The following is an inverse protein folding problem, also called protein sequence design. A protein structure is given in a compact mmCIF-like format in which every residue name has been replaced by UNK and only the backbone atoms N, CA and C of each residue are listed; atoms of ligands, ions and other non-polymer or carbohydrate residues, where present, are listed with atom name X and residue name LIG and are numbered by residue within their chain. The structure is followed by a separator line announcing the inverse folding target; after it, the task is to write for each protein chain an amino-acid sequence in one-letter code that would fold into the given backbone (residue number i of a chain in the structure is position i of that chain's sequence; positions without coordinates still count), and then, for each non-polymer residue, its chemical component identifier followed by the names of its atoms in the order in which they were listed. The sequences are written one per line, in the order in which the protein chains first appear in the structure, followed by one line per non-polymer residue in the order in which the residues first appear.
data_IF_015961745704
#
_entry.id   IF_015961745704
#
_cell.length_a   1.000
_cell.length_b   1.000
_cell.length_c   1.000
_cell.angle_alpha   90.00
_cell.angle_beta   90.00
_cell.angle_gamma   90.00
#
_symmetry.space_group_name_H-M   'P 1'
#
loop_
_entity.id
_entity.type
_entity.pdbx_description
1 polymer ?
#
# COMPACT_ATOMS: atom_id res chain seq x y z
N UNK A 1 -26.31 -39.59 39.18
CA UNK A 1 -25.97 -39.93 37.62
C UNK A 1 -24.44 -40.54 37.66
N UNK A 2 -24.63 -41.71 37.00
CA UNK A 2 -23.89 -42.86 37.38
C UNK A 2 -22.67 -42.89 36.53
N UNK A 3 -21.56 -43.62 37.20
CA UNK A 3 -20.98 -44.75 36.58
C UNK A 3 -20.19 -44.83 35.19
N UNK A 4 -18.93 -45.00 35.12
CA UNK A 4 -18.06 -45.94 35.49
C UNK A 4 -16.21 -45.46 34.83
N UNK A 5 -15.66 -45.54 35.79
CA UNK A 5 -13.77 -45.62 35.64
C UNK A 5 -14.14 -47.15 34.55
N UNK A 6 -12.33 -47.49 34.47
CA UNK A 6 -10.96 -47.36 34.15
C UNK A 6 -10.56 -47.82 33.16
N UNK A 7 -9.16 -47.59 33.33
CA UNK A 7 -7.68 -47.87 32.69
C UNK A 7 -7.27 -48.43 31.76
N UNK A 8 -6.30 -48.21 31.07
CA UNK A 8 -4.84 -48.51 31.12
C UNK A 8 -4.61 -49.76 30.12
N UNK A 9 -3.95 -49.70 29.50
CA UNK A 9 -3.13 -50.85 28.97
C UNK A 9 -1.86 -50.56 28.28
N UNK A 10 -0.71 -50.68 29.40
CA UNK A 10 0.75 -50.33 28.24
C UNK A 10 1.10 -51.72 27.96
N UNK A 11 1.69 -51.45 26.74
CA UNK A 11 2.54 -52.90 26.06
C UNK A 11 3.52 -52.61 25.38
N UNK A 12 4.86 -52.80 26.19
CA UNK A 12 6.07 -52.64 25.50
C UNK A 12 6.03 -54.06 25.10
N UNK A 13 6.96 -53.91 23.98
CA UNK A 13 8.00 -55.04 23.68
C UNK A 13 8.64 -54.83 21.94
N UNK A 14 10.00 -54.63 22.17
CA UNK A 14 11.04 -55.36 21.51
C UNK A 14 10.31 -55.42 19.57
N UNK A 15 11.63 -54.41 18.85
CA UNK A 15 13.19 -54.80 19.15
C UNK A 15 13.20 -54.90 17.60
N UNK A 16 14.60 -54.52 17.35
CA UNK A 16 15.62 -54.80 16.76
C UNK A 16 14.96 -54.65 14.32
N UNK A 17 15.57 -54.28 14.10
CA UNK A 17 16.31 -54.70 12.82
C UNK A 17 16.33 -53.74 11.41
N UNK A 18 17.61 -53.30 11.24
CA UNK A 18 18.03 -52.67 9.85
C UNK A 18 18.23 -53.43 9.01
N UNK A 19 18.11 -52.18 7.54
CA UNK A 19 18.05 -52.88 6.09
C UNK A 19 17.49 -53.81 5.74
N UNK A 20 16.98 -54.26 4.08
CA UNK A 20 17.91 -53.15 2.66
C UNK A 20 17.06 -52.61 1.58
N UNK A 21 17.52 -51.60 1.31
CA UNK A 21 17.36 -51.03 -0.05
C UNK A 21 16.65 -52.56 -1.20
N UNK A 22 15.85 -52.14 -1.92
CA UNK A 22 15.51 -53.07 -2.67
C UNK A 22 14.11 -52.60 -3.60
N UNK A 23 13.92 -52.23 -4.71
CA UNK A 23 13.41 -51.89 -5.59
C UNK A 23 11.51 -52.71 -5.51
N UNK A 24 11.17 -51.26 -6.39
CA UNK A 24 9.59 -51.76 -6.52
C UNK A 24 9.75 -52.00 -8.13
N UNK A 25 9.13 -53.36 -8.27
CA UNK A 25 8.45 -53.27 -9.30
C UNK A 25 6.62 -53.55 -9.40
N UNK A 26 6.29 -53.19 -10.82
CA UNK A 26 4.88 -53.00 -11.34
C UNK A 26 3.99 -53.89 -10.49
N UNK A 27 2.81 -53.31 -10.30
CA UNK A 27 1.16 -53.68 -11.52
C UNK A 27 0.28 -54.08 -10.61
N UNK A 28 -0.67 -53.51 -11.45
CA UNK A 28 -2.40 -53.52 -11.13
C UNK A 28 -3.05 -52.75 -10.48
N UNK A 29 -3.96 -52.03 -10.98
CA UNK A 29 -5.64 -51.24 -10.53
C UNK A 29 -6.36 -52.60 -10.82
N UNK A 30 -7.77 -52.37 -9.77
CA UNK A 30 -8.57 -51.14 -10.67
C UNK A 30 -9.90 -50.69 -9.84
N UNK A 31 -10.30 -49.76 -10.22
CA UNK A 31 -11.82 -49.32 -10.44
C UNK A 31 -11.80 -47.58 -10.67
N UNK A 32 -13.03 -48.03 -11.50
CA UNK A 32 -13.23 -46.31 -12.15
C UNK A 32 -14.03 -45.53 -11.47
N UNK A 33 -13.78 -44.09 -11.15
CA UNK A 33 -14.59 -42.76 -11.40
C UNK A 33 -14.34 -42.17 -13.06
N UNK A 34 -15.02 -42.63 -13.62
CA UNK A 34 -15.34 -41.77 -15.24
C UNK A 34 -16.53 -40.43 -13.73
N UNK A 35 -15.57 -39.40 -13.69
CA UNK A 35 -16.19 -37.93 -13.80
C UNK A 35 -15.06 -37.16 -14.42
N UNK A 36 -16.01 -36.54 -15.63
CA UNK A 36 -15.34 -35.94 -16.48
C UNK A 36 -14.17 -34.96 -16.02
N UNK A 37 -12.91 -35.10 -16.87
CA UNK A 37 -12.19 -33.78 -16.95
C UNK A 37 -12.34 -32.76 -16.00
N UNK A 38 -11.56 -32.99 -15.13
CA UNK A 38 -10.70 -31.86 -14.48
C UNK A 38 -9.66 -31.31 -15.08
N UNK A 39 -10.16 -30.29 -15.79
CA UNK A 39 -8.99 -29.89 -16.85
C UNK A 39 -7.73 -29.27 -15.36
N UNK A 40 -6.74 -29.50 -16.18
CA UNK A 40 -5.50 -28.66 -14.98
C UNK A 40 -6.55 -27.27 -15.25
N UNK A 41 -6.76 -26.33 -14.64
CA UNK A 41 -6.78 -25.30 -14.18
C UNK A 41 -5.37 -24.22 -14.44
N UNK A 42 -4.92 -24.27 -15.53
CA UNK A 42 -3.80 -23.61 -15.76
C UNK A 42 -3.94 -22.03 -15.09
N UNK A 43 -3.21 -21.72 -14.65
CA UNK A 43 -3.56 -20.24 -13.55
C UNK A 43 -3.34 -19.12 -14.63
N UNK A 44 -4.89 -18.81 -14.93
CA UNK A 44 -5.78 -17.92 -15.90
C UNK A 44 -4.57 -16.72 -15.52
N UNK A 45 -3.51 -16.25 -16.91
CA UNK A 45 -2.63 -15.03 -16.73
C UNK A 45 -3.46 -13.90 -16.12
N UNK A 46 -3.06 -13.57 -15.18
CA UNK A 46 -4.25 -12.45 -13.65
C UNK A 46 -4.34 -11.42 -14.74
N UNK A 47 -5.68 -11.01 -15.25
CA UNK A 47 -6.10 -10.04 -16.35
C UNK A 47 -5.50 -8.75 -15.62
N UNK A 48 -4.54 -7.63 -16.00
CA UNK A 48 -4.26 -6.61 -15.22
C UNK A 48 -5.72 -5.90 -14.77
N UNK A 49 -5.70 -5.77 -13.79
CA UNK A 49 -6.95 -5.13 -12.71
C UNK A 49 -6.94 -3.88 -13.83
N UNK A 50 -8.64 -3.46 -14.35
CA UNK A 50 -8.55 -2.06 -14.71
C UNK A 50 -7.44 -1.08 -13.76
N UNK A 51 -7.04 -0.43 -14.28
CA UNK A 51 -5.40 0.19 -13.55
C UNK A 51 -6.48 1.78 -13.01
N UNK A 52 -7.10 1.53 -11.93
CA UNK A 52 -7.60 2.42 -10.58
C UNK A 52 -6.46 3.20 -10.33
N UNK A 53 -6.69 4.36 -10.54
CA UNK A 53 -5.47 5.17 -10.29
C UNK A 53 -5.55 4.80 -8.34
N UNK A 54 -4.14 4.20 -8.01
CA UNK A 54 -3.88 4.13 -6.52
C UNK A 54 -3.62 5.44 -5.47
N UNK A 55 -4.40 5.35 -4.82
CA UNK A 55 -3.78 6.79 -3.43
C UNK A 55 -2.50 7.38 -3.63
N UNK A 56 -1.64 6.45 -3.91
CA UNK A 56 -0.15 7.02 -3.78
C UNK A 56 -0.04 7.45 -5.19
N UNK A 57 -0.02 6.76 -6.59
CA UNK A 57 0.05 7.06 -8.03
C UNK A 57 -0.54 8.49 -7.69
N UNK A 58 -1.74 8.46 -7.25
CA UNK A 58 -2.38 10.05 -7.21
C UNK A 58 -1.98 11.29 -7.01
N UNK A 59 -0.88 11.06 -6.01
CA UNK A 59 -0.18 12.00 -4.98
C UNK A 59 1.18 12.22 -5.76
N UNK A 60 2.02 10.77 -6.24
CA UNK A 60 3.27 11.21 -7.25
C UNK A 60 2.51 11.93 -8.31
N UNK A 61 1.39 11.83 -9.19
CA UNK A 61 0.77 12.70 -10.56
C UNK A 61 1.29 13.87 -9.87
N UNK A 62 0.68 14.40 -8.38
CA UNK A 62 0.63 16.28 -8.13
C UNK A 62 1.87 16.75 -7.76
N UNK A 63 3.02 16.19 -7.46
CA UNK A 63 4.39 16.08 -7.23
C UNK A 63 5.37 16.49 -8.69
N UNK A 64 4.68 15.34 -9.68
CA UNK A 64 5.61 15.16 -11.02
C UNK A 64 5.19 16.06 -12.61
N UNK A 65 3.95 16.55 -11.79
CA UNK A 65 3.43 16.87 -13.26
C UNK A 65 3.62 18.66 -13.12
N UNK A 66 3.92 19.60 -13.65
CA UNK A 66 4.10 21.04 -13.76
C UNK A 66 2.32 21.90 -13.10
N UNK A 67 1.77 21.26 -13.92
CA UNK A 67 0.61 21.88 -14.29
C UNK A 67 -0.88 20.64 -13.83
N UNK A 68 -1.64 20.83 -12.61
CA UNK A 68 -2.53 20.18 -12.08
C UNK A 68 -4.02 20.43 -12.76
N UNK A 69 -4.45 19.34 -13.36
CA UNK A 69 -5.78 19.27 -13.80
C UNK A 69 -6.78 19.04 -13.28
N UNK A 70 -7.81 19.86 -13.56
CA UNK A 70 -9.30 20.10 -12.60
C UNK A 70 -9.56 18.28 -12.67
N UNK A 71 -9.42 17.58 -13.15
CA UNK A 71 -10.52 16.64 -13.58
C UNK A 71 -9.94 15.16 -12.89
N UNK A 72 -8.63 15.85 -11.99
CA UNK A 72 -8.13 15.08 -11.35
C UNK A 72 -8.46 14.97 -9.92
N UNK A 73 -9.42 15.61 -9.74
CA UNK A 73 -10.11 16.07 -8.57
C UNK A 73 -11.86 15.84 -8.31
N UNK A 74 -12.57 15.74 -7.31
CA UNK A 74 -13.75 15.65 -7.36
C UNK A 74 -13.92 17.22 -7.35
N UNK A 75 -15.27 17.77 -7.72
CA UNK A 75 -15.97 18.80 -8.45
C UNK A 75 -15.62 19.49 -6.57
N UNK A 76 -16.53 18.29 -5.82
CA UNK A 76 -17.20 18.97 -4.44
C UNK A 76 -15.27 19.23 -3.60
N UNK A 77 -14.42 18.52 -3.78
CA UNK A 77 -13.18 18.95 -3.37
C UNK A 77 -12.54 20.02 -4.18
N UNK A 78 -13.10 20.93 -5.59
CA UNK A 78 -12.78 21.98 -6.03
C UNK A 78 -13.08 23.05 -5.01
N UNK A 79 -14.69 22.93 -4.70
CA UNK A 79 -15.33 24.18 -4.36
C UNK A 79 -14.70 24.64 -3.05
N UNK A 80 -13.55 23.79 -2.25
CA UNK A 80 -13.01 24.05 -0.92
C UNK A 80 -11.95 24.71 -1.33
N UNK A 81 -11.17 24.17 -2.11
CA UNK A 81 -9.91 24.57 -2.56
C UNK A 81 -9.52 24.86 -4.15
N UNK A 82 -9.79 25.95 -4.76
CA UNK A 82 -9.74 26.00 -6.72
C UNK A 82 -7.83 25.07 -6.73
N UNK A 83 -7.92 24.44 -8.12
CA UNK A 83 -7.06 23.55 -8.37
C UNK A 83 -5.73 25.11 -8.66
N UNK A 84 -5.67 26.53 -8.84
CA UNK A 84 -4.69 27.16 -9.39
C UNK A 84 -4.59 27.43 -7.43
N UNK A 85 -5.30 27.60 -6.50
CA UNK A 85 -4.81 27.53 -5.30
C UNK A 85 -4.00 26.37 -5.14
N UNK A 86 -4.25 25.19 -5.27
CA UNK A 86 -3.57 24.13 -4.90
C UNK A 86 -1.97 23.88 -5.49
N UNK A 87 -1.93 24.39 -6.44
CA UNK A 87 -0.93 24.60 -7.60
C UNK A 87 0.33 25.14 -6.95
N UNK A 88 -0.05 26.38 -6.52
CA UNK A 88 0.65 27.31 -5.84
C UNK A 88 0.93 26.64 -4.68
N UNK A 89 0.93 25.99 -3.55
CA UNK A 89 0.77 24.89 -2.38
C UNK A 89 2.09 23.85 -2.65
N UNK A 90 1.78 23.24 -4.19
CA UNK A 90 2.65 21.82 -4.51
C UNK A 90 3.96 23.54 -4.86
N UNK A 91 3.74 24.09 -5.99
CA UNK A 91 4.93 25.00 -6.22
C UNK A 91 5.99 25.26 -5.19
N UNK A 92 5.06 25.87 -4.14
CA UNK A 92 5.62 26.39 -2.86
C UNK A 92 6.84 25.52 -2.43
N UNK A 93 5.77 23.89 -2.01
CA UNK A 93 6.43 23.08 -1.41
C UNK A 93 7.97 22.69 -2.51
N UNK A 94 7.98 22.71 -3.66
CA UNK A 94 9.18 22.47 -4.20
C UNK A 94 10.29 23.38 -4.30
N UNK A 95 9.47 24.80 -4.14
CA UNK A 95 10.73 25.79 -3.95
C UNK A 95 11.50 25.85 -2.51
N UNK A 96 10.45 25.84 -1.40
CA UNK A 96 11.63 25.55 -0.24
C UNK A 96 12.20 24.03 0.08
N UNK A 97 11.37 22.77 -0.52
CA UNK A 97 12.00 21.64 -0.11
C UNK A 97 12.89 21.11 -0.91
N UNK A 98 12.81 22.12 -2.05
CA UNK A 98 13.82 21.36 -3.76
C UNK A 98 12.41 20.30 -4.08
N UNK A 99 13.64 19.16 -4.88
CA UNK A 99 12.81 18.92 -6.15
C UNK A 99 12.12 17.47 -5.31
N UNK A 100 11.17 17.57 -5.74
CA UNK A 100 10.40 15.92 -5.73
C UNK A 100 11.17 14.67 -5.91
N UNK A 101 11.29 13.70 -4.98
CA UNK A 101 12.03 12.35 -5.20
C UNK A 101 11.31 11.39 -5.25
N UNK A 102 10.47 11.18 -4.19
CA UNK A 102 9.51 10.21 -4.16
C UNK A 102 8.45 9.94 -3.38
N UNK A 103 7.20 9.12 -3.52
CA UNK A 103 6.66 8.73 -2.15
C UNK A 103 6.60 7.58 -1.84
N UNK A 104 6.49 7.15 -0.21
CA UNK A 104 6.27 6.35 0.13
C UNK A 104 5.02 5.86 0.80
N UNK A 105 4.78 4.80 1.13
CA UNK A 105 3.65 4.37 2.14
C UNK A 105 4.10 4.93 3.56
N UNK A 106 3.64 5.28 4.50
CA UNK A 106 3.72 5.39 5.87
C UNK A 106 2.69 5.02 7.13
N UNK A 107 2.14 4.34 7.57
CA UNK A 107 1.48 3.10 8.04
C UNK A 107 0.07 3.36 7.02
N UNK A 108 -0.98 4.09 7.66
CA UNK A 108 -1.81 4.67 6.55
C UNK A 108 -2.09 5.40 5.96
N UNK A 109 -1.04 6.43 6.23
CA UNK A 109 -0.74 7.33 4.99
C UNK A 109 0.65 7.58 4.10
N UNK A 110 0.76 8.28 3.78
CA UNK A 110 2.06 8.52 2.48
C UNK A 110 3.17 9.76 3.08
N UNK A 111 4.61 9.53 2.80
CA UNK A 111 5.24 10.41 3.20
C UNK A 111 6.05 10.94 1.86
N UNK A 112 5.73 12.45 1.55
CA UNK A 112 6.36 12.89 0.21
C UNK A 112 7.65 13.21 0.48
N UNK A 113 8.65 12.60 -0.35
CA UNK A 113 10.04 13.14 0.49
C UNK A 113 10.74 13.83 -0.88
N UNK A 114 11.34 14.58 -0.26
CA UNK A 114 12.06 16.03 -1.51
C UNK A 114 13.41 15.83 -0.80
N UNK A 115 14.21 16.62 -1.62
CA UNK A 115 16.01 17.09 -1.04
C UNK A 115 16.10 17.35 0.22
N UNK A 116 15.30 18.12 0.38
CA UNK A 116 15.41 19.29 1.64
C UNK A 116 14.88 18.69 2.76
N UNK A 117 13.73 18.05 2.56
CA UNK A 117 12.66 17.45 3.68
C UNK A 117 11.74 16.23 3.23
N UNK A 118 10.39 16.07 4.21
CA UNK A 118 9.29 15.39 3.81
C UNK A 118 8.12 15.74 4.04
N UNK A 119 6.94 15.76 3.76
CA UNK A 119 6.01 15.83 3.94
C UNK A 119 5.23 14.95 4.47
N UNK A 120 4.37 14.72 5.32
CA UNK A 120 3.16 13.09 5.82
C UNK A 120 2.19 14.09 5.03
N UNK A 121 1.39 12.98 4.06
CA UNK A 121 0.11 12.79 3.84
C UNK A 121 -0.55 12.18 3.28
N UNK A 122 -1.98 12.62 3.41
CA UNK A 122 -3.15 11.59 3.58
C UNK A 122 -4.04 12.22 2.20
N UNK A 123 -4.30 10.93 1.48
CA UNK A 123 -4.53 11.25 0.71
C UNK A 123 -6.54 10.40 0.60
N UNK A 124 -7.46 10.73 -0.01
CA UNK A 124 -8.72 9.98 0.13
C UNK A 124 -9.49 10.05 -1.64
N UNK A 125 -9.22 8.98 -2.15
CA UNK A 125 -10.15 8.70 -3.58
C UNK A 125 -11.52 8.85 -4.00
N UNK A 126 -12.21 9.02 -5.02
CA UNK A 126 -13.75 8.73 -5.19
C UNK A 126 -13.32 7.16 -6.04
N UNK A 127 -14.62 6.26 -6.86
CA UNK A 127 -14.12 5.11 -7.13
C UNK A 127 -13.30 5.33 -8.78
N UNK A 128 -13.68 6.53 -9.11
CA UNK A 128 -13.11 7.14 -10.61
C UNK A 128 -11.88 7.24 -10.34
N UNK A 129 -11.24 7.43 -9.33
CA UNK A 129 -9.72 7.50 -8.95
C UNK A 129 -9.54 9.33 -8.83
N UNK A 130 -10.13 9.89 -8.50
CA UNK A 130 -10.23 11.19 -7.95
C UNK A 130 -10.32 12.00 -6.86
N UNK A 131 -9.64 12.61 -6.34
CA UNK A 131 -9.01 13.30 -4.87
C UNK A 131 -10.22 14.00 -4.85
N UNK A 132 -11.19 13.03 -3.39
CA UNK A 132 -12.04 13.85 -2.97
C UNK A 132 -11.45 14.36 -1.31
N UNK A 133 -9.96 14.04 -0.99
CA UNK A 133 -9.91 14.45 -0.42
C UNK A 133 -8.54 14.63 0.06
N UNK A 134 -7.57 15.54 0.36
CA UNK A 134 -5.73 16.04 0.62
C UNK A 134 -5.51 16.21 1.57
N UNK A 135 -4.66 15.68 2.39
CA UNK A 135 -4.01 17.10 3.83
C UNK A 135 -2.87 16.59 3.75
N UNK A 136 -1.79 17.91 3.81
CA UNK A 136 -0.33 17.52 4.21
C UNK A 136 -0.72 17.65 5.72
N UNK A 137 0.35 16.86 6.58
CA UNK A 137 0.81 18.02 8.18
C UNK A 137 2.02 18.12 7.85
N UNK A 138 2.25 18.76 9.05
CA UNK A 138 3.49 19.44 9.22
C UNK A 138 4.81 19.20 8.42
N UNK A 139 4.85 19.66 7.60
CA UNK A 139 6.70 19.16 6.59
C UNK A 139 7.99 19.00 7.64
N UNK A 140 8.49 18.33 7.33
CA UNK A 140 9.71 17.93 8.31
C UNK A 140 10.99 17.79 7.57
N UNK A 141 11.62 19.12 8.03
CA UNK A 141 13.00 20.07 7.06
C UNK A 141 13.50 19.53 7.58
N UNK A 142 14.84 19.10 6.93
CA UNK A 142 16.20 18.60 7.87
C UNK A 142 17.04 19.69 7.65
N UNK A 143 17.25 20.48 6.50
CA UNK A 143 18.17 21.80 6.20
C UNK A 143 17.92 23.20 6.38
N UNK A 144 16.56 23.03 5.82
CA UNK A 144 15.66 24.51 5.85
C UNK A 144 14.36 25.29 6.46
N UNK A 145 14.92 26.37 7.37
CA UNK A 145 13.79 26.99 7.72
C UNK A 145 13.02 27.48 7.38
N UNK A 146 11.31 27.67 8.37
CA UNK A 146 10.27 27.88 7.22
C UNK A 146 10.51 29.47 6.94
N UNK A 147 11.11 30.16 7.55
CA UNK A 147 11.45 31.47 6.87
C UNK A 147 12.00 31.69 5.36
N UNK A 148 12.27 30.51 5.06
CA UNK A 148 12.56 30.37 3.82
C UNK A 148 11.58 30.16 2.90
N UNK A 149 10.19 29.76 3.06
CA UNK A 149 9.34 29.16 2.82
C UNK A 149 8.53 30.43 1.88
N UNK A 150 8.24 30.57 0.92
CA UNK A 150 6.93 31.81 0.72
C UNK A 150 6.00 31.62 1.37
N UNK A 151 5.60 33.41 1.53
CA UNK A 151 5.21 34.26 2.34
C UNK A 151 3.42 33.11 2.26
N UNK A 152 2.88 32.78 1.54
CA UNK A 152 1.42 31.87 2.07
C UNK A 152 1.66 30.75 2.37
N UNK A 153 2.43 30.10 2.03
CA UNK A 153 3.14 28.84 3.14
C UNK A 153 3.59 28.80 4.02
N UNK A 154 4.56 29.94 4.81
CA UNK A 154 4.85 30.38 5.61
C UNK A 154 3.61 30.37 6.84
N UNK A 155 2.36 31.60 6.01
CA UNK A 155 1.65 31.41 6.86
C UNK A 155 0.63 30.51 7.25
N UNK A 156 0.67 29.64 6.64
CA UNK A 156 -0.24 27.81 6.70
C UNK A 156 0.80 27.01 8.00
N UNK A 157 2.17 27.50 7.76
CA UNK A 157 3.15 26.49 8.47
C UNK A 157 3.83 27.31 9.66
N UNK A 158 2.98 28.78 9.80
CA UNK A 158 3.35 29.00 10.95
C UNK A 158 2.30 28.22 12.19
N UNK A 159 1.56 27.52 12.54
CA UNK A 159 1.03 26.68 13.26
C UNK A 159 2.05 25.74 13.83
N UNK A 160 2.34 25.20 12.68
CA UNK A 160 3.80 23.99 12.88
C UNK A 160 4.68 24.16 14.01
N UNK A 161 4.81 23.93 15.26
CA UNK A 161 5.48 23.64 16.28
C UNK A 161 6.97 23.26 15.84
N UNK A 162 7.01 21.85 14.77
CA UNK A 162 8.18 21.00 14.70
C UNK A 162 9.01 21.78 13.46
N UNK A 163 8.22 23.13 13.03
CA UNK A 163 8.87 24.27 12.12
C UNK A 163 9.74 25.73 12.70
N UNK A 164 9.83 25.88 13.55
CA UNK A 164 9.96 26.92 14.43
C UNK A 164 11.36 26.67 15.04
#
# INVERSE_FOLDING_TARGET
MFSLKPLATALLSTGLLVLPVGAVPLKTAPSPQTQLAQTPSTPAPARPAPRSTTPQAAIERLFRTPDLQSTWFDPSFLQRVPVAQFQRFITGFKSWLGNYQSVRADGNNFLVVFERGSIPAAVRLNPRGQIVGLGFECPRSTSVPLNQAPPELRQILSSCSELR
#
